data_IF_840926689999
#
_entry.id   IF_840926689999
#
_cell.length_a   1.000
_cell.length_b   1.000
_cell.length_c   1.000
_cell.angle_alpha   90.00
_cell.angle_beta   90.00
_cell.angle_gamma   90.00
#
_symmetry.space_group_name_H-M   'P 1'
#
loop_
_entity.id
_entity.type
_entity.pdbx_description
1 polymer ?
#
# COMPACT_ATOMS: atom_id res chain seq x y z
N UNK A 1 23.53 -6.18 27.87
CA UNK A 1 22.32 -5.74 27.23
C UNK A 1 21.82 -5.20 28.10
N UNK A 2 21.29 -3.59 27.29
CA UNK A 2 21.05 -2.84 27.04
C UNK A 2 19.37 -3.46 26.65
N UNK A 3 18.34 -2.95 27.55
CA UNK A 3 16.95 -3.07 27.26
C UNK A 3 16.57 -1.54 26.32
N UNK A 4 16.79 -1.12 25.39
CA UNK A 4 16.12 -0.56 24.97
C UNK A 4 14.54 -0.46 24.77
N UNK A 5 13.79 0.47 25.25
CA UNK A 5 12.40 0.57 25.80
C UNK A 5 11.74 0.93 24.40
N UNK A 6 11.36 0.18 24.12
CA UNK A 6 10.15 0.09 22.50
C UNK A 6 9.80 2.12 22.43
N UNK A 7 9.15 1.97 23.34
CA UNK A 7 8.52 3.13 23.89
C UNK A 7 9.26 4.37 23.54
N UNK A 8 10.63 4.40 24.17
CA UNK A 8 11.62 5.21 24.36
C UNK A 8 12.55 5.36 22.58
N UNK A 9 12.48 4.39 22.10
CA UNK A 9 13.10 3.84 20.57
C UNK A 9 11.97 4.83 19.41
N UNK A 10 10.83 4.52 20.13
CA UNK A 10 9.50 5.12 18.89
C UNK A 10 9.76 6.53 19.24
N UNK A 11 9.70 6.87 20.36
CA UNK A 11 9.60 8.57 20.52
C UNK A 11 10.80 8.79 19.92
N UNK A 12 12.39 8.97 19.97
CA UNK A 12 13.39 8.89 20.11
C UNK A 12 13.39 8.85 18.47
N UNK A 13 12.99 8.22 17.59
CA UNK A 13 12.73 8.00 15.83
C UNK A 13 11.87 9.33 15.31
N UNK A 14 11.07 8.92 16.02
CA UNK A 14 9.69 10.36 15.51
C UNK A 14 10.58 11.91 16.12
N UNK A 15 11.02 11.90 17.17
CA UNK A 15 11.66 13.25 17.36
C UNK A 15 13.11 13.25 16.53
N UNK A 16 13.78 12.39 16.75
CA UNK A 16 15.07 12.67 15.10
C UNK A 16 14.39 13.02 13.79
N UNK A 17 13.66 12.32 13.98
CA UNK A 17 12.79 12.67 12.41
C UNK A 17 12.07 13.62 12.21
N UNK A 18 11.58 14.78 12.76
CA UNK A 18 11.54 16.15 13.35
C UNK A 18 12.67 16.71 13.08
N UNK A 19 13.74 16.66 13.59
CA UNK A 19 15.16 17.31 13.55
C UNK A 19 15.82 17.37 12.37
N UNK A 20 15.39 16.03 11.82
CA UNK A 20 15.87 16.32 10.40
C UNK A 20 15.37 16.81 9.35
N UNK A 21 13.79 17.25 9.55
CA UNK A 21 12.95 17.94 8.90
C UNK A 21 13.13 19.15 9.00
N UNK A 22 13.75 19.75 10.06
CA UNK A 22 13.86 20.89 10.36
C UNK A 22 15.40 21.60 9.21
N UNK A 23 16.51 20.51 9.33
CA UNK A 23 17.33 21.26 8.75
C UNK A 23 18.19 20.42 7.38
N UNK A 24 17.23 19.96 6.69
CA UNK A 24 17.03 20.07 5.49
C UNK A 24 15.33 20.52 4.81
N UNK A 25 15.18 21.78 3.84
CA UNK A 25 14.49 21.85 2.89
C UNK A 25 13.96 20.78 2.05
N UNK A 26 12.99 20.05 2.75
CA UNK A 26 12.20 19.00 1.53
C UNK A 26 10.99 20.03 1.48
N UNK A 27 11.36 19.91 -0.17
CA UNK A 27 9.94 20.47 -0.94
C UNK A 27 9.09 19.39 -0.56
N UNK A 28 7.79 20.11 0.12
CA UNK A 28 6.35 19.41 0.03
C UNK A 28 5.95 19.34 -1.33
N UNK A 29 5.77 17.73 -1.93
CA UNK A 29 5.01 17.85 -2.56
C UNK A 29 3.51 17.75 -1.82
N UNK A 30 2.73 17.85 -2.85
CA UNK A 30 1.12 17.87 -2.43
C UNK A 30 0.34 16.80 -2.30
N UNK A 31 0.63 15.87 -1.80
CA UNK A 31 0.24 14.89 -1.83
C UNK A 31 -0.47 14.52 -0.14
N UNK A 32 0.07 15.34 0.69
CA UNK A 32 -0.19 15.18 2.11
C UNK A 32 -1.32 14.53 2.66
N UNK A 33 -2.41 14.98 1.98
CA UNK A 33 -3.88 13.88 2.43
C UNK A 33 -4.41 12.74 2.50
N UNK A 34 -3.58 11.65 1.68
CA UNK A 34 -4.35 10.67 1.77
C UNK A 34 -3.41 9.35 2.82
N UNK A 35 -1.81 9.70 2.23
CA UNK A 35 -1.11 8.58 3.21
C UNK A 35 -1.27 9.04 4.67
N UNK A 36 -1.91 10.10 5.25
CA UNK A 36 -1.60 10.21 6.75
C UNK A 36 -2.76 9.19 7.45
N UNK A 37 -3.81 8.98 6.88
CA UNK A 37 -4.75 7.70 7.65
C UNK A 37 -4.19 6.52 7.21
N UNK A 38 -3.41 5.84 6.35
CA UNK A 38 -3.13 4.71 6.29
C UNK A 38 -1.68 4.44 7.31
N UNK A 39 -1.07 5.61 7.66
CA UNK A 39 0.20 5.38 8.14
C UNK A 39 0.02 6.24 9.44
N UNK A 40 -1.38 5.90 10.15
CA UNK A 40 -1.60 7.02 11.36
C UNK A 40 -1.03 8.30 11.59
N UNK A 41 -1.01 8.85 10.77
CA UNK A 41 -0.38 10.24 10.65
C UNK A 41 0.85 10.60 10.39
N UNK A 42 1.88 9.23 9.96
CA UNK A 42 2.93 9.25 9.34
C UNK A 42 3.11 9.59 8.05
N UNK A 43 4.11 10.28 7.85
CA UNK A 43 3.98 10.35 6.10
C UNK A 43 5.02 8.97 5.46
N UNK A 44 5.35 8.50 4.66
CA UNK A 44 6.08 7.87 4.03
C UNK A 44 7.33 8.20 4.04
N UNK A 45 7.77 9.14 4.16
CA UNK A 45 9.44 9.85 4.05
C UNK A 45 9.69 9.75 5.75
N UNK A 46 8.89 9.78 6.81
CA UNK A 46 9.15 9.17 7.83
C UNK A 46 9.21 7.74 8.24
N UNK A 47 8.30 6.95 7.77
CA UNK A 47 8.32 5.58 8.10
C UNK A 47 9.83 5.23 7.26
N UNK A 48 9.89 5.46 6.03
CA UNK A 48 11.01 5.23 5.29
C UNK A 48 12.59 5.63 6.00
N UNK A 49 12.58 6.53 6.11
CA UNK A 49 13.94 6.69 7.44
C UNK A 49 13.81 6.05 8.72
N UNK A 50 12.76 6.14 9.08
CA UNK A 50 12.53 5.23 10.55
C UNK A 50 13.06 3.85 10.46
N UNK A 51 13.00 3.15 9.29
CA UNK A 51 13.07 1.76 9.00
C UNK A 51 15.03 1.89 8.90
N UNK A 52 15.39 2.31 7.65
CA UNK A 52 16.76 2.84 7.79
C UNK A 52 17.77 2.97 8.76
N UNK A 53 17.14 3.78 9.35
CA UNK A 53 17.69 4.36 11.31
C UNK A 53 17.80 2.63 11.69
N UNK A 54 16.53 2.12 11.84
CA UNK A 54 16.49 1.02 12.34
C UNK A 54 17.49 -0.17 11.89
N UNK A 55 17.53 -0.53 10.24
CA UNK A 55 18.54 -1.38 9.94
C UNK A 55 20.21 -0.98 10.30
N UNK A 56 20.25 0.16 10.22
CA UNK A 56 21.37 0.48 11.01
C UNK A 56 21.94 0.04 12.07
N UNK A 57 21.05 0.55 13.18
CA UNK A 57 21.47 -0.09 14.09
C UNK A 57 21.35 -1.90 14.28
N UNK A 58 20.90 -2.64 13.72
CA UNK A 58 20.93 -3.78 13.56
C UNK A 58 22.22 -4.32 12.85
N UNK A 59 22.67 -3.44 11.59
CA UNK A 59 23.96 -3.60 11.26
C UNK A 59 25.12 -3.44 11.98
N UNK A 60 25.34 -2.44 12.96
CA UNK A 60 25.57 -2.07 13.86
C UNK A 60 25.74 -3.60 14.87
N UNK A 61 24.81 -3.69 15.38
CA UNK A 61 24.39 -5.09 16.47
C UNK A 61 25.52 -6.16 15.98
N UNK A 62 25.28 -6.67 14.49
CA UNK A 62 25.88 -7.43 14.01
C UNK A 62 27.54 -7.30 13.68
N UNK A 63 28.05 -6.16 14.13
CA UNK A 63 29.28 -5.50 13.71
C UNK A 63 29.63 -5.67 11.67
N UNK A 64 28.50 -5.35 11.10
CA UNK A 64 28.52 -5.40 9.59
C UNK A 64 28.28 -4.20 9.29
N UNK A 65 28.17 -2.70 9.96
CA UNK A 65 28.08 -1.63 9.60
C UNK A 65 29.19 -0.84 8.12
N UNK A 66 30.13 -1.58 8.32
CA UNK A 66 31.04 -1.47 7.39
C UNK A 66 31.52 -2.19 5.89
N UNK A 67 30.30 -3.19 5.91
CA UNK A 67 30.43 -4.27 4.88
C UNK A 67 29.02 -4.08 4.16
N UNK A 68 27.84 -3.56 4.60
CA UNK A 68 27.10 -3.28 3.85
C UNK A 68 26.06 -2.03 4.23
N UNK A 69 25.74 -1.83 2.83
CA UNK A 69 25.25 -0.26 2.78
C UNK A 69 23.64 -0.37 2.48
N UNK A 70 22.74 0.66 3.48
CA UNK A 70 21.80 0.81 3.00
C UNK A 70 21.83 1.96 2.15
N UNK A 71 20.41 1.72 1.12
CA UNK A 71 20.42 2.42 -0.01
C UNK A 71 19.67 3.20 -0.06
N UNK A 72 18.11 2.93 0.03
CA UNK A 72 16.88 3.00 0.24
C UNK A 72 15.52 2.05 0.65
N UNK A 73 14.85 2.59 1.73
CA UNK A 73 13.39 2.03 2.01
C UNK A 73 12.55 2.76 1.02
N UNK A 74 11.35 1.69 0.87
CA UNK A 74 9.80 2.06 0.28
C UNK A 74 9.38 1.26 1.03
N UNK A 75 7.97 2.55 1.30
CA UNK A 75 6.50 1.96 1.74
C UNK A 75 5.39 1.76 0.47
N UNK A 76 5.28 0.02 0.55
CA UNK A 76 4.27 -1.25 -0.44
C UNK A 76 3.38 -1.64 0.39
N UNK A 77 2.75 -2.68 -0.47
CA UNK A 77 1.64 -3.08 0.41
C UNK A 77 0.47 -2.08 0.23
N UNK A 78 -0.28 -3.12 0.85
CA UNK A 78 -1.56 -2.85 1.36
C UNK A 78 -1.76 -1.49 1.64
N UNK A 79 -0.90 -0.88 2.37
CA UNK A 79 -0.92 0.67 3.03
C UNK A 79 -0.71 1.39 2.57
N UNK A 80 0.46 0.98 1.03
CA UNK A 80 0.59 1.69 -0.32
C UNK A 80 -0.77 2.60 -0.89
N UNK A 81 -1.75 1.69 -0.92
CA UNK A 81 -2.83 1.98 -1.30
C UNK A 81 -4.34 2.15 -0.88
N UNK A 82 -4.93 3.49 -1.12
CA UNK A 82 -6.17 3.67 -0.38
C UNK A 82 -7.20 2.48 -0.31
N UNK A 83 -7.63 1.88 -1.96
CA UNK A 83 -8.37 1.01 -1.60
C UNK A 83 -8.23 -0.54 -1.03
N UNK A 84 -6.76 -0.66 -1.12
CA UNK A 84 -6.30 -2.34 -0.04
C UNK A 84 -6.19 -1.96 1.10
N UNK A 85 -6.15 -1.10 1.67
CA UNK A 85 -5.85 -0.19 3.18
C UNK A 85 -6.81 -1.16 4.13
N UNK A 86 -6.53 -1.14 4.89
CA UNK A 86 -7.31 -2.21 6.04
C UNK A 86 -6.17 -1.56 7.44
N UNK A 87 -7.28 -1.69 8.71
CA UNK A 87 -6.76 -1.07 9.81
C UNK A 87 -5.83 -2.12 10.49
N UNK A 88 -6.35 -3.06 10.15
CA UNK A 88 -5.77 -4.74 10.50
C UNK A 88 -4.25 -5.13 10.08
N UNK A 89 -3.90 -4.67 9.01
CA UNK A 89 -2.95 -4.85 8.05
C UNK A 89 -1.74 -4.20 8.57
N UNK A 90 -0.44 -5.08 8.09
CA UNK A 90 1.36 -4.67 8.67
C UNK A 90 1.42 -3.31 7.46
N UNK A 91 2.58 -2.72 7.97
CA UNK A 91 3.18 -1.61 7.10
C UNK A 91 4.49 -2.38 6.62
N UNK A 92 4.30 -2.18 5.45
CA UNK A 92 5.14 -3.26 4.46
C UNK A 92 6.11 -2.18 4.10
N UNK A 93 7.74 -2.54 4.40
CA UNK A 93 8.91 -1.95 3.90
C UNK A 93 9.74 -2.46 2.91
N UNK A 94 9.94 -2.17 1.55
CA UNK A 94 11.23 -2.86 1.05
C UNK A 94 12.75 -1.80 1.96
N UNK A 95 13.37 -2.55 1.42
CA UNK A 95 14.68 -2.22 2.02
C UNK A 95 15.76 -2.28 0.88
N UNK A 96 16.41 -2.04 0.01
CA UNK A 96 17.32 -1.95 -0.80
C UNK A 96 18.88 -1.71 -0.05
N UNK A 97 19.81 -2.75 -0.09
CA UNK A 97 21.09 -2.71 -0.06
C UNK A 97 22.04 -3.42 -0.74
N UNK A 98 23.18 -2.71 -0.31
CA UNK A 98 24.56 -3.55 -0.89
C UNK A 98 25.78 -4.13 -0.17
N UNK A 99 26.01 -5.57 -0.38
CA UNK A 99 27.01 -6.04 0.54
C UNK A 99 26.47 -7.13 1.07
N UNK A 100 27.92 -7.78 1.20
CA UNK A 100 27.78 -9.26 1.77
C UNK A 100 27.40 -10.04 2.91
N UNK A 101 25.33 -9.93 2.90
CA UNK A 101 24.60 -10.38 3.80
C UNK A 101 23.66 -11.29 3.25
N UNK A 102 23.24 -12.45 3.16
CA UNK A 102 22.06 -13.05 2.49
C UNK A 102 20.94 -12.48 3.55
N UNK A 103 20.08 -12.38 1.63
CA UNK A 103 18.36 -11.51 2.45
C UNK A 103 17.74 -12.19 3.32
N UNK A 104 17.56 -13.61 3.76
CA UNK A 104 17.39 -14.30 4.64
C UNK A 104 17.36 -13.90 5.83
N UNK A 105 18.70 -14.23 5.96
CA UNK A 105 19.70 -13.58 7.08
C UNK A 105 19.26 -12.41 8.16
N UNK A 106 19.15 -11.40 6.83
CA UNK A 106 19.02 -9.57 7.39
C UNK A 106 17.32 -9.65 7.48
N UNK A 107 16.69 -10.53 6.60
CA UNK A 107 15.19 -10.47 6.93
C UNK A 107 14.83 -10.84 8.36
N UNK A 108 15.54 -12.18 9.09
CA UNK A 108 15.54 -12.46 9.98
C UNK A 108 15.68 -11.27 11.33
N UNK A 109 16.65 -11.09 11.28
CA UNK A 109 17.28 -10.32 11.90
C UNK A 109 16.49 -8.78 12.03
N UNK A 110 16.29 -8.36 10.96
CA UNK A 110 15.29 -7.00 10.99
C UNK A 110 14.13 -7.08 11.62
N UNK A 111 13.59 -8.45 11.20
CA UNK A 111 12.04 -8.55 11.87
C UNK A 111 12.31 -9.44 13.53
N UNK A 112 13.02 -9.54 14.17
CA UNK A 112 13.56 -10.56 14.98
C UNK A 112 12.80 -10.45 16.24
N UNK A 113 12.59 -8.77 16.48
CA UNK A 113 12.09 -8.01 17.84
C UNK A 113 10.95 -7.31 17.30
N UNK A 114 9.97 -7.83 16.44
CA UNK A 114 8.84 -6.99 15.60
C UNK A 114 9.37 -5.38 16.01
N UNK A 115 9.18 -4.21 14.87
CA UNK A 115 9.10 -3.32 14.83
C UNK A 115 8.13 -2.48 14.75
N UNK A 116 7.42 -1.22 15.42
CA UNK A 116 5.91 -0.69 15.34
C UNK A 116 6.36 0.48 15.06
N UNK A 117 5.13 0.97 14.17
CA UNK A 117 5.50 2.90 14.23
C UNK A 117 3.95 3.04 14.12
N UNK A 118 3.58 4.09 15.08
CA UNK A 118 2.31 4.92 15.23
C UNK A 118 1.36 3.50 15.49
N UNK A 119 2.03 2.67 16.41
CA UNK A 119 1.03 1.64 16.67
C UNK A 119 1.14 0.55 15.40
N UNK A 120 1.55 1.02 14.13
CA UNK A 120 1.18 -0.36 13.26
C UNK A 120 2.47 -0.97 13.11
N UNK A 121 2.34 -2.12 13.07
CA UNK A 121 3.33 -3.54 13.06
C UNK A 121 4.68 -3.06 11.53
N UNK A 122 5.63 -2.97 11.41
CA UNK A 122 6.17 -2.56 9.88
C UNK A 122 6.88 -4.18 9.87
N UNK A 123 6.66 -4.66 9.07
CA UNK A 123 7.58 -5.77 8.50
C UNK A 123 8.39 -5.53 7.18
N UNK A 124 10.03 -5.47 7.19
CA UNK A 124 10.83 -5.28 6.56
C UNK A 124 11.72 -6.26 5.40
N UNK A 125 11.12 -5.68 4.52
CA UNK A 125 11.75 -6.79 3.08
C UNK A 125 13.17 -6.13 2.57
N UNK A 126 14.09 -6.82 3.41
CA UNK A 126 15.45 -6.59 2.25
C UNK A 126 15.78 -6.79 1.21
N UNK A 127 15.78 -6.57 0.07
CA UNK A 127 16.19 -6.83 -1.38
C UNK A 127 18.02 -6.25 -1.62
N UNK A 128 18.94 -7.23 -1.87
CA UNK A 128 20.06 -6.85 -2.24
C UNK A 128 19.78 -6.15 -3.53
N UNK A 129 20.62 -5.17 -3.89
CA UNK A 129 20.74 -4.34 -5.45
C UNK A 129 21.32 -5.29 -6.47
N UNK A 130 22.79 -5.87 -6.12
CA UNK A 130 22.86 -6.96 -7.42
C UNK A 130 22.15 -8.12 -7.89
N UNK A 131 21.18 -7.98 -6.85
CA UNK A 131 20.05 -9.52 -7.49
C UNK A 131 19.19 -8.66 -8.11
N UNK A 132 18.37 -7.44 -7.58
CA UNK A 132 17.35 -6.74 -8.05
C UNK A 132 17.40 -4.99 -7.69
N UNK A 133 17.43 -4.77 -8.70
CA UNK A 133 16.94 -2.86 -7.90
C UNK A 133 15.82 -2.65 -7.79
N UNK A 134 16.11 -1.14 -6.66
CA UNK A 134 14.53 -1.42 -6.00
C UNK A 134 13.50 -0.88 -6.65
N UNK A 135 14.14 -0.28 -8.18
CA UNK A 135 12.89 0.36 -9.16
C UNK A 135 12.27 -0.87 -9.49
N UNK A 136 13.25 -2.03 -10.07
CA UNK A 136 12.43 -3.16 -10.98
C UNK A 136 11.38 -3.71 -9.47
N UNK A 137 11.57 -4.19 -8.26
CA UNK A 137 10.84 -4.72 -7.75
C UNK A 137 9.86 -3.84 -7.02
N UNK A 138 9.94 -2.34 -7.12
CA UNK A 138 8.44 -1.80 -6.76
C UNK A 138 7.49 -1.63 -8.18
N UNK A 139 8.30 -1.96 -9.27
CA UNK A 139 7.03 -2.08 -10.61
C UNK A 139 6.64 -3.21 -10.64
N UNK A 140 6.79 -4.50 -10.10
CA UNK A 140 6.30 -5.51 -9.99
C UNK A 140 5.55 -5.95 -8.68
N UNK A 141 6.49 -4.92 -7.39
CA UNK A 141 5.52 -4.92 -6.96
C UNK A 141 3.82 -4.55 -6.90
N UNK A 142 3.92 -3.05 -7.63
CA UNK A 142 3.04 -2.01 -7.97
C UNK A 142 2.03 -3.09 -9.04
N UNK A 143 2.20 -3.39 -10.14
CA UNK A 143 1.32 -3.81 -10.93
C UNK A 143 0.95 -5.50 -10.40
N UNK A 144 1.18 -6.11 -9.15
CA UNK A 144 0.57 -6.64 -8.28
C UNK A 144 -0.86 -6.09 -7.72
N UNK A 145 -0.52 -4.97 -6.97
CA UNK A 145 -1.42 -4.16 -6.19
C UNK A 145 -2.04 -3.88 -7.33
N UNK A 146 -1.97 -3.34 -8.11
CA UNK A 146 -2.89 -2.38 -9.17
C UNK A 146 -3.98 -3.58 -9.73
N UNK A 147 -3.15 -5.00 -9.73
CA UNK A 147 -4.36 -5.79 -10.27
C UNK A 147 -5.39 -6.77 -8.46
N UNK A 148 -4.80 -6.27 -7.78
CA UNK A 148 -5.53 -6.39 -6.74
C UNK A 148 -6.71 -5.37 -6.40
N UNK A 149 -6.64 -3.84 -6.80
CA UNK A 149 -7.49 -2.90 -6.86
C UNK A 149 -8.29 -3.28 -7.75
N UNK A 150 -7.72 -3.77 -8.68
CA UNK A 150 -8.58 -4.03 -9.78
C UNK A 150 -9.70 -4.86 -9.36
N UNK A 151 -9.22 -5.89 -8.72
CA UNK A 151 -10.11 -7.34 -8.18
C UNK A 151 -11.02 -6.94 -7.41
N UNK A 152 -10.28 -6.26 -6.64
CA UNK A 152 -11.47 -5.52 -5.69
C UNK A 152 -12.52 -4.60 -5.78
N UNK A 153 -12.79 -3.79 -6.92
CA UNK A 153 -13.66 -2.82 -7.80
C UNK A 153 -14.32 -3.72 -8.51
N UNK A 154 -14.15 -4.80 -8.80
CA UNK A 154 -15.19 -5.96 -9.46
C UNK A 154 -15.80 -6.41 -8.41
N UNK A 155 -15.58 -6.61 -7.66
CA UNK A 155 -16.06 -7.43 -6.49
C UNK A 155 -17.18 -6.41 -6.10
N UNK A 156 -16.91 -5.00 -5.68
CA UNK A 156 -17.57 -3.69 -5.15
C UNK A 156 -18.39 -3.45 -6.38
N UNK A 157 -18.32 -3.51 -7.65
CA UNK A 157 -19.07 -3.11 -8.58
C UNK A 157 -20.44 -4.59 -8.35
N UNK A 158 -20.06 -5.73 -8.21
CA UNK A 158 -20.56 -7.12 -8.42
C UNK A 158 -21.61 -6.89 -7.00
N UNK A 159 -21.43 -6.47 -6.15
CA UNK A 159 -22.13 -6.18 -4.78
C UNK A 159 -23.01 -5.34 -5.32
N UNK A 160 -22.62 -3.74 -5.77
CA UNK A 160 -23.48 -2.60 -5.35
C UNK A 160 -24.66 -2.68 -6.38
N UNK A 161 -24.42 -3.42 -7.65
CA UNK A 161 -25.18 -4.14 -8.76
C UNK A 161 -26.14 -5.44 -8.26
N UNK A 162 -25.76 -6.27 -7.77
CA UNK A 162 -26.56 -7.18 -6.40
C UNK A 162 -27.87 -6.65 -4.94
N UNK A 163 -27.01 -5.29 -4.95
CA UNK A 163 -28.06 -4.67 -4.08
C UNK A 163 -28.85 -3.60 -4.86
N UNK A 164 -28.27 -2.82 -5.65
CA UNK A 164 -29.35 -1.92 -6.76
C UNK A 164 -30.72 -2.51 -7.32
N UNK A 165 -30.20 -3.79 -7.59
CA UNK A 165 -31.92 -4.77 -8.24
C UNK A 165 -32.40 -4.62 -9.95
N UNK A 166 -31.43 -3.95 -10.60
CA UNK A 166 -31.43 -3.19 -11.31
C UNK A 166 -30.81 -3.84 -13.00
N UNK A 167 -29.48 -4.31 -12.94
CA UNK A 167 -28.72 -5.03 -13.61
C UNK A 167 -29.34 -6.04 -14.02
N UNK A 168 -29.00 -6.32 -15.74
CA UNK A 168 -29.25 -7.63 -16.55
C UNK A 168 -28.49 -8.75 -15.95
N UNK A 169 -27.62 -8.72 -15.08
CA UNK A 169 -26.50 -9.66 -14.92
C UNK A 169 -26.82 -10.91 -13.76
N UNK A 170 -28.35 -10.40 -13.39
CA UNK A 170 -29.07 -11.07 -11.78
C UNK A 170 -29.46 -12.34 -12.29
N UNK A 171 -29.48 -13.47 -13.59
CA UNK A 171 -30.27 -14.37 -13.37
C UNK A 171 -29.88 -15.43 -13.14
N UNK A 172 -28.74 -15.40 -12.49
CA UNK A 172 -27.44 -16.55 -12.34
C UNK A 172 -26.52 -16.45 -11.31
N UNK A 173 -27.40 -16.37 -9.89
CA UNK A 173 -26.71 -16.40 -8.37
C UNK A 173 -25.93 -17.54 -8.24
N UNK A 174 -25.53 -18.34 -8.99
CA UNK A 174 -24.54 -19.89 -8.96
C UNK A 174 -23.44 -19.44 -9.81
N UNK A 175 -22.93 -18.01 -9.57
CA UNK A 175 -21.42 -17.95 -10.09
C UNK A 175 -21.34 -16.58 -10.04
N UNK A 176 -21.25 -15.83 -8.74
CA UNK A 176 -21.00 -14.70 -8.37
C UNK A 176 -19.53 -14.37 -8.97
N UNK A 177 -18.68 -15.79 -8.53
CA UNK A 177 -16.76 -15.67 -8.59
C UNK A 177 -17.14 -15.25 -10.24
N UNK A 178 -17.95 -16.29 -11.37
CA UNK A 178 -17.66 -15.82 -13.02
C UNK A 178 -17.91 -14.59 -13.45
N UNK A 179 -18.63 -13.99 -12.57
CA UNK A 179 -19.38 -12.55 -13.05
C UNK A 179 -18.14 -11.37 -11.99
N UNK A 180 -17.45 -11.66 -11.26
CA UNK A 180 -16.44 -10.63 -10.52
C UNK A 180 -15.21 -11.12 -11.27
N UNK A 181 -14.87 -12.39 -12.38
CA UNK A 181 -13.66 -12.57 -13.19
C UNK A 181 -14.00 -11.95 -14.28
N UNK A 182 -15.38 -11.73 -14.75
CA UNK A 182 -15.69 -11.05 -16.07
C UNK A 182 -15.90 -9.84 -16.07
N UNK A 183 -16.29 -9.25 -14.83
CA UNK A 183 -16.10 -7.86 -14.25
C UNK A 183 -14.12 -7.46 -14.82
N UNK A 184 -13.40 -7.94 -13.99
CA UNK A 184 -12.09 -8.09 -14.12
C UNK A 184 -11.59 -7.98 -15.31
N UNK A 185 -12.15 -8.92 -16.00
CA UNK A 185 -11.46 -8.82 -17.57
C UNK A 185 -12.02 -7.61 -18.07
N UNK A 186 -13.17 -6.98 -18.20
CA UNK A 186 -13.93 -6.31 -18.76
C UNK A 186 -13.38 -5.09 -18.45
N UNK A 187 -12.50 -4.92 -17.34
CA UNK A 187 -11.77 -3.37 -16.60
C UNK A 187 -10.04 -3.91 -17.61
N UNK A 188 -9.85 -4.70 -17.49
CA UNK A 188 -8.63 -5.55 -17.23
C UNK A 188 -8.73 -4.58 -19.01
N UNK A 189 -9.23 -4.90 -20.46
CA UNK A 189 -9.45 -4.99 -21.55
C UNK A 189 -10.26 -3.21 -21.95
N UNK A 190 -10.59 -2.46 -21.27
CA UNK A 190 -11.06 -1.38 -21.38
C UNK A 190 -12.54 -1.54 -22.21
N UNK A 191 -13.30 -2.34 -21.65
CA UNK A 191 -14.52 -2.87 -21.90
C UNK A 191 -16.01 -2.32 -20.84
N UNK A 192 -15.44 -0.96 -20.76
CA UNK A 192 -16.62 -0.94 -19.39
C UNK A 192 -17.40 0.40 -19.58
N UNK A 193 -17.55 0.65 -21.03
CA UNK A 193 -18.65 1.32 -21.19
C UNK A 193 -20.21 1.18 -20.65
N UNK A 194 -20.88 0.27 -20.73
CA UNK A 194 -21.75 -0.26 -19.97
C UNK A 194 -22.11 -0.14 -19.15
N UNK A 195 -20.80 -0.40 -18.21
CA UNK A 195 -20.97 0.02 -16.66
C UNK A 195 -20.94 1.53 -16.30
N UNK A 196 -19.93 2.02 -16.98
CA UNK A 196 -19.99 3.88 -16.46
C UNK A 196 -21.37 4.38 -16.55
N UNK A 197 -21.97 3.82 -18.19
CA UNK A 197 -23.24 4.38 -18.35
C UNK A 197 -23.79 4.08 -17.46
N UNK A 198 -24.43 2.93 -16.79
CA UNK A 198 -24.83 2.08 -15.57
C UNK A 198 -24.91 2.89 -14.53
N UNK A 199 -23.55 3.37 -14.06
CA UNK A 199 -23.39 4.11 -12.76
C UNK A 199 -23.49 5.48 -12.70
N UNK A 200 -23.56 6.04 -13.54
CA UNK A 200 -23.87 7.70 -14.27
C UNK A 200 -25.74 7.54 -13.79
N UNK A 201 -26.41 6.49 -14.80
CA UNK A 201 -27.78 6.51 -14.59
C UNK A 201 -28.49 6.74 -12.66
N UNK A 202 -27.49 5.41 -12.53
CA UNK A 202 -27.91 5.78 -10.93
C UNK A 202 -27.62 6.74 -9.92
N UNK A 203 -26.64 7.25 -10.56
CA UNK A 203 -25.74 8.62 -9.78
C UNK A 203 -26.88 9.89 -10.20
N UNK A 204 -27.43 9.45 -11.44
CA UNK A 204 -28.80 10.76 -11.56
C UNK A 204 -29.94 10.75 -11.59
N UNK A 205 -30.66 9.13 -11.40
CA UNK A 205 -31.87 8.83 -11.34
C UNK A 205 -32.11 8.54 -9.77
N UNK A 206 -31.27 7.84 -9.15
CA UNK A 206 -31.61 7.08 -7.46
C UNK A 206 -32.09 8.40 -6.83
N UNK A 207 -33.06 8.20 -6.43
CA UNK A 207 -34.07 8.78 -4.73
C UNK A 207 -33.20 8.24 -3.48
N UNK A 208 -32.35 7.67 -3.43
CA UNK A 208 -31.55 7.38 -2.44
C UNK A 208 -29.77 7.89 -1.96
N UNK A 209 -29.76 8.56 -1.78
CA UNK A 209 -28.03 9.20 -1.34
C UNK A 209 -27.38 8.87 -1.41
N UNK A 210 -27.66 7.28 -0.62
CA UNK A 210 -26.51 6.43 -0.58
C UNK A 210 -25.80 5.61 -1.28
N UNK A 211 -27.04 5.13 -2.29
CA UNK A 211 -26.71 4.57 -3.91
C UNK A 211 -25.95 5.41 -4.82
N UNK A 212 -26.38 7.24 -4.73
CA UNK A 212 -26.02 7.69 -5.77
C UNK A 212 -24.22 8.51 -5.23
N UNK A 213 -24.12 8.37 -3.92
CA UNK A 213 -22.58 8.57 -3.67
C UNK A 213 -21.73 7.28 -3.86
N UNK A 214 -22.16 5.97 -3.69
CA UNK A 214 -21.71 4.90 -4.35
C UNK A 214 -21.42 4.83 -5.79
N UNK A 215 -22.28 4.95 -6.53
CA UNK A 215 -22.49 5.16 -7.82
C UNK A 215 -21.15 6.00 -8.25
N UNK A 216 -20.87 6.87 -7.82
CA UNK A 216 -19.74 8.08 -8.26
C UNK A 216 -18.73 7.47 -8.05
N UNK A 217 -18.74 7.52 -6.10
CA UNK A 217 -17.19 6.54 -5.82
C UNK A 217 -16.90 5.63 -7.03
N UNK A 218 -17.63 4.25 -7.23
CA UNK A 218 -17.69 3.27 -8.03
C UNK A 218 -17.02 3.59 -9.36
N UNK A 219 -17.75 5.07 -9.76
CA UNK A 219 -17.86 5.53 -11.53
C UNK A 219 -15.62 6.12 -11.31
N UNK A 220 -15.77 6.78 -10.24
CA UNK A 220 -14.31 7.18 -9.99
C UNK A 220 -13.24 6.09 -10.13
N UNK A 221 -13.50 5.45 -8.96
CA UNK A 221 -12.72 4.02 -9.08
C UNK A 221 -12.43 3.46 -10.75
N UNK A 222 -13.41 3.58 -11.39
CA UNK A 222 -13.55 2.86 -12.52
C UNK A 222 -12.68 3.33 -13.78
N UNK A 223 -12.72 4.35 -13.71
CA UNK A 223 -11.93 5.28 -14.35
C UNK A 223 -10.38 5.42 -14.13
N UNK A 224 -10.00 5.60 -12.86
CA UNK A 224 -8.65 5.51 -12.37
C UNK A 224 -8.00 3.94 -12.59
N UNK A 225 -9.03 3.15 -12.70
CA UNK A 225 -8.45 1.43 -12.72
C UNK A 225 -8.44 1.56 -14.42
N UNK A 226 -8.87 1.92 -15.31
CA UNK A 226 -8.64 2.02 -16.99
C UNK A 226 -6.74 2.83 -17.29
N UNK A 227 -6.79 3.55 -16.28
CA UNK A 227 -5.45 3.96 -16.60
C UNK A 227 -4.11 3.28 -16.15
N UNK A 228 -4.62 2.25 -15.42
CA UNK A 228 -4.01 1.34 -14.91
C UNK A 228 -3.14 0.50 -15.67
N UNK A 229 -3.76 -0.30 -16.38
CA UNK A 229 -3.93 -1.09 -17.37
C UNK A 229 -3.04 -0.38 -18.90
#
# INVERSE_FOLDING_TARGET
>A
CVKVDYKEFEEMTIQHSKELLQEGELRATSEIGRDEVALNGLSRAEVERGVLYHAQGILEEMGLENEVELLAARVHGSRSREELYRDDSDLDVVLSYRGNIREDSFFNELNAHGIAMAGIKVDINPIAEERITLAEYMKEADAYLDQQEIKKLAVDLDNFSYEYDTYEYKDTVENREEQVEKITEDILNKKTECLKDWLVEVSEESDIDSDVITARSLLSRLEKAETLS
#
